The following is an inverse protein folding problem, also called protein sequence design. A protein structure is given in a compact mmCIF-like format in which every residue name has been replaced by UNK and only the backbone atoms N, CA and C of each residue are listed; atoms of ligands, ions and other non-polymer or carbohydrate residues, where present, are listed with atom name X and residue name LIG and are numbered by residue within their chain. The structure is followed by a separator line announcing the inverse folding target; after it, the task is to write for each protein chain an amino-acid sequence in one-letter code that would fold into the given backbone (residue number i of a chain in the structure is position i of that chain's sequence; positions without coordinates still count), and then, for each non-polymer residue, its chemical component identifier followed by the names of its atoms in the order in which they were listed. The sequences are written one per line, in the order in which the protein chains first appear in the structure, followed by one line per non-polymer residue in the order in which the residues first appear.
data_IF_932253696883
#
_entry.id   IF_932253696883
#
_cell.length_a   1.000
_cell.length_b   1.000
_cell.length_c   1.000
_cell.angle_alpha   90.00
_cell.angle_beta   90.00
_cell.angle_gamma   90.00
#
_symmetry.space_group_name_H-M   'P 1'
#
loop_
_entity.id
_entity.type
_entity.pdbx_description
1 polymer ?
#
# COMPACT_ATOMS: atom_id res chain seq x y z
N UNK A 1 -31.00 4.47 33.48
CA UNK A 1 -32.38 4.55 32.36
C UNK A 1 -31.38 3.52 31.37
N UNK A 2 -31.72 2.26 30.46
CA UNK A 2 -31.19 2.11 29.74
C UNK A 2 -30.90 2.99 28.49
N UNK A 3 -30.26 3.51 27.63
CA UNK A 3 -29.87 4.21 26.90
C UNK A 3 -30.05 3.29 25.05
N UNK A 4 -31.02 3.10 24.85
CA UNK A 4 -31.84 2.65 23.08
C UNK A 4 -31.37 3.13 22.35
N UNK A 5 -30.21 2.08 22.04
CA UNK A 5 -29.18 2.42 20.31
C UNK A 5 -30.72 2.00 19.33
N UNK A 6 -30.48 3.08 18.26
CA UNK A 6 -31.20 2.59 17.52
C UNK A 6 -30.31 1.39 16.30
N UNK A 7 -29.85 0.56 16.72
CA UNK A 7 -29.09 -0.47 16.16
C UNK A 7 -29.98 -1.52 16.08
N UNK A 8 -30.40 -2.24 15.16
CA UNK A 8 -31.36 -3.62 15.00
C UNK A 8 -30.66 -4.73 14.36
N UNK A 9 -29.74 -4.38 13.48
CA UNK A 9 -28.85 -5.70 13.41
C UNK A 9 -27.92 -5.87 14.35
N UNK A 10 -26.89 -7.19 14.07
CA UNK A 10 -25.97 -7.56 15.26
C UNK A 10 -24.78 -8.56 14.49
N UNK A 11 -23.41 -7.97 14.16
CA UNK A 11 -22.40 -8.37 13.74
C UNK A 11 -21.51 -9.24 14.85
N UNK A 12 -21.37 -10.28 14.27
CA UNK A 12 -20.80 -11.19 15.00
C UNK A 12 -19.09 -11.76 14.15
N UNK A 13 -17.86 -11.34 15.35
CA UNK A 13 -16.50 -11.52 14.57
C UNK A 13 -15.79 -12.32 15.46
N UNK A 14 -15.53 -13.46 14.66
CA UNK A 14 -14.00 -14.26 15.76
C UNK A 14 -12.90 -13.60 15.38
N UNK A 15 -12.35 -13.43 16.67
CA UNK A 15 -10.87 -12.69 16.04
C UNK A 15 -9.44 -13.37 16.90
N UNK A 16 -8.42 -13.48 17.25
CA UNK A 16 -7.42 -13.55 18.14
C UNK A 16 -7.60 -13.25 19.48
N UNK A 17 -6.49 -13.58 20.30
CA UNK A 17 -6.63 -13.26 21.58
C UNK A 17 -6.03 -11.82 21.39
N UNK A 18 -4.64 -11.50 20.71
CA UNK A 18 -4.35 -10.79 20.19
C UNK A 18 -4.60 -9.46 19.33
N UNK A 19 -5.67 -9.74 19.10
CA UNK A 19 -6.64 -9.09 17.84
C UNK A 19 -7.75 -8.54 18.92
N UNK A 20 -8.18 -9.46 20.00
CA UNK A 20 -9.28 -8.63 20.74
C UNK A 20 -8.63 -7.54 21.56
N UNK A 21 -7.20 -8.15 22.12
CA UNK A 21 -6.26 -7.04 23.02
C UNK A 21 -6.09 -5.73 22.09
N UNK A 22 -5.53 -5.70 21.14
CA UNK A 22 -5.43 -4.81 20.47
C UNK A 22 -7.14 -3.78 20.36
N UNK A 23 -8.02 -3.94 19.77
CA UNK A 23 -9.04 -3.46 19.41
C UNK A 23 -9.45 -2.92 21.28
N UNK A 24 -9.42 -3.53 22.51
CA UNK A 24 -10.12 -3.10 23.66
C UNK A 24 -9.14 -2.25 23.97
N UNK A 25 -7.52 -1.99 23.89
CA UNK A 25 -6.82 -1.24 24.01
C UNK A 25 -6.78 0.02 23.11
N UNK A 26 -7.37 0.14 22.05
CA UNK A 26 -7.77 1.23 21.26
C UNK A 26 -8.92 1.70 21.64
N UNK A 27 -10.05 1.19 22.16
CA UNK A 27 -11.37 1.36 22.84
C UNK A 27 -11.00 2.32 23.73
N UNK A 28 -10.33 1.79 25.11
CA UNK A 28 -9.61 2.73 25.92
C UNK A 28 -8.86 3.83 25.78
N UNK A 29 -8.25 3.87 24.96
CA UNK A 29 -7.42 4.93 24.78
C UNK A 29 -7.97 5.71 24.34
N UNK A 30 -9.09 5.94 23.38
CA UNK A 30 -10.07 6.81 22.98
C UNK A 30 -11.46 7.06 23.92
N UNK A 31 -11.82 7.05 24.95
CA UNK A 31 -12.49 6.76 26.04
C UNK A 31 -13.83 5.90 25.78
N UNK A 32 -13.73 5.28 24.46
CA UNK A 32 -15.22 4.88 23.67
C UNK A 32 -15.62 3.26 24.33
N UNK A 33 -16.50 2.76 23.96
CA UNK A 33 -16.78 1.53 23.79
C UNK A 33 -16.04 0.67 22.92
N UNK A 34 -15.73 -0.94 23.43
CA UNK A 34 -15.46 -1.70 22.19
C UNK A 34 -16.12 -1.60 20.91
N UNK A 35 -17.19 -1.37 21.20
CA UNK A 35 -18.29 -1.62 20.28
C UNK A 35 -18.53 -0.32 18.97
N UNK A 36 -18.38 1.13 19.98
CA UNK A 36 -17.93 2.28 19.13
C UNK A 36 -16.71 2.34 18.64
N UNK A 37 -15.69 1.28 18.79
CA UNK A 37 -14.20 1.27 18.49
C UNK A 37 -14.48 0.66 17.04
N UNK A 38 -14.69 -0.52 17.04
CA UNK A 38 -14.88 -1.14 15.88
C UNK A 38 -15.89 -0.57 14.67
N UNK A 39 -17.40 0.02 15.02
CA UNK A 39 -18.05 0.40 14.28
C UNK A 39 -17.32 1.56 13.44
N UNK A 40 -16.39 3.02 14.59
CA UNK A 40 -15.44 3.90 13.58
C UNK A 40 -14.67 3.13 12.26
N UNK A 41 -13.95 1.86 13.17
CA UNK A 41 -12.97 1.22 12.31
C UNK A 41 -13.75 1.05 10.58
N UNK A 42 -15.25 -0.17 11.42
CA UNK A 42 -15.37 -0.35 9.89
C UNK A 42 -16.24 0.67 9.23
N UNK A 43 -16.82 2.05 9.63
CA UNK A 43 -17.55 3.14 8.87
C UNK A 43 -15.99 3.77 8.52
N UNK A 44 -14.96 3.84 8.85
CA UNK A 44 -13.84 4.54 8.16
C UNK A 44 -13.61 3.66 6.91
N UNK A 45 -14.31 4.00 5.41
CA UNK A 45 -14.02 3.59 4.85
C UNK A 45 -13.23 4.48 4.08
N UNK A 46 -13.02 5.63 3.89
CA UNK A 46 -12.28 6.64 3.91
C UNK A 46 -10.63 5.97 3.86
N UNK A 47 -10.60 5.71 4.68
CA UNK A 47 -9.14 5.08 5.17
C UNK A 47 -8.66 3.29 4.52
N UNK A 48 -9.65 2.29 4.41
CA UNK A 48 -9.76 1.34 3.53
C UNK A 48 -9.68 1.39 2.41
N UNK A 49 -10.41 2.51 1.52
CA UNK A 49 -10.33 2.80 -0.05
C UNK A 49 -8.77 3.55 -0.27
N UNK A 50 -8.14 4.36 0.66
CA UNK A 50 -7.00 5.34 0.91
C UNK A 50 -5.78 4.15 0.89
N UNK A 51 -6.28 3.08 1.73
CA UNK A 51 -4.81 2.04 2.11
C UNK A 51 -4.71 1.31 0.99
N UNK A 52 -6.26 0.81 0.52
CA UNK A 52 -6.06 -0.04 -1.02
C UNK A 52 -5.74 0.47 -2.11
N UNK A 53 -5.86 1.56 -2.32
CA UNK A 53 -5.20 2.51 -3.89
C UNK A 53 -4.05 2.68 -3.29
N UNK A 54 -3.35 3.27 -1.90
CA UNK A 54 -1.58 2.88 -1.81
C UNK A 54 -0.98 2.03 -1.69
N UNK A 55 -2.10 0.62 -1.59
CA UNK A 55 -1.20 -0.74 -2.16
C UNK A 55 -1.34 -1.39 -3.29
N UNK A 56 -2.27 -0.89 -4.17
CA UNK A 56 -2.07 -1.25 -5.49
C UNK A 56 -1.10 -0.05 -6.19
N UNK A 57 -1.11 1.15 -6.22
CA UNK A 57 -0.10 1.82 -6.27
C UNK A 57 1.44 1.16 -5.54
N UNK A 58 1.71 0.87 -4.51
CA UNK A 58 3.18 0.15 -4.33
C UNK A 58 2.87 -0.81 -4.79
N UNK A 59 1.88 -1.65 -5.03
CA UNK A 59 2.19 -3.26 -6.03
C UNK A 59 2.54 -2.94 -7.32
N UNK A 60 2.30 -1.88 -7.69
CA UNK A 60 2.47 -1.79 -9.50
C UNK A 60 3.91 -0.91 -9.22
N UNK A 61 4.57 -0.32 -8.41
CA UNK A 61 5.35 0.13 -8.59
C UNK A 61 6.82 -0.76 -7.92
N UNK A 62 6.26 -1.75 -7.36
CA UNK A 62 7.17 -2.85 -6.76
C UNK A 62 7.59 -3.94 -8.52
N UNK A 63 6.35 -3.99 -8.78
CA UNK A 63 6.42 -4.62 -10.17
C UNK A 63 7.28 -3.80 -11.40
N UNK A 64 7.27 -3.01 -11.34
CA UNK A 64 8.30 -1.86 -12.43
C UNK A 64 9.36 -2.10 -11.98
N UNK A 65 9.98 -2.08 -10.54
CA UNK A 65 11.34 -2.09 -10.14
C UNK A 65 12.16 -3.47 -10.76
N UNK A 66 11.06 -4.74 -10.38
CA UNK A 66 11.46 -5.59 -10.43
C UNK A 66 11.66 -5.73 -12.20
N UNK A 67 11.37 -5.39 -13.16
CA UNK A 67 11.68 -4.63 -14.01
C UNK A 67 13.04 -5.08 -14.81
N UNK A 68 13.13 -3.15 -13.81
CA UNK A 68 14.80 -2.50 -14.02
C UNK A 68 15.56 -3.74 -13.56
N UNK A 69 15.25 -4.43 -12.26
CA UNK A 69 16.41 -5.40 -11.92
C UNK A 69 16.67 -6.28 -13.06
N UNK A 70 15.51 -6.70 -13.47
CA UNK A 70 15.91 -7.88 -14.38
C UNK A 70 16.42 -7.21 -15.64
N UNK A 71 16.08 -6.06 -16.22
CA UNK A 71 17.46 -5.52 -17.62
C UNK A 71 18.74 -4.76 -16.68
N UNK A 72 18.96 -4.36 -15.88
CA UNK A 72 20.27 -4.52 -15.33
C UNK A 72 21.07 -5.88 -14.97
N UNK A 73 20.29 -7.45 -14.86
CA UNK A 73 21.16 -8.07 -14.40
C UNK A 73 20.75 -8.90 -15.75
N UNK A 74 20.15 -8.64 -16.73
CA UNK A 74 20.75 -9.11 -17.96
C UNK A 74 21.52 -8.01 -18.80
N UNK A 75 21.94 -7.63 -18.81
CA UNK A 75 22.98 -6.22 -19.03
C UNK A 75 24.52 -6.61 -18.39
N UNK A 76 24.51 -6.64 -16.99
CA UNK A 76 25.59 -7.13 -16.32
C UNK A 76 26.21 -8.84 -16.77
N UNK A 77 25.22 -9.76 -16.87
CA UNK A 77 25.00 -11.38 -17.53
C UNK A 77 25.63 -10.43 -19.13
N UNK A 78 25.95 -9.71 -19.78
CA UNK A 78 26.24 -9.51 -20.77
C UNK A 78 27.42 -9.10 -20.97
N UNK A 79 28.18 -8.07 -20.37
CA UNK A 79 29.15 -7.52 -19.76
C UNK A 79 30.23 -8.57 -19.59
N UNK A 80 29.37 -9.60 -18.44
CA UNK A 80 30.20 -10.52 -17.41
C UNK A 80 31.17 -11.57 -18.92
N UNK A 81 30.09 -11.74 -19.76
CA UNK A 81 29.87 -13.11 -20.82
C UNK A 81 31.01 -12.70 -21.76
N UNK A 82 30.75 -10.77 -22.65
CA UNK A 82 31.88 -10.43 -23.26
C UNK A 82 32.82 -9.79 -22.94
N UNK A 83 33.49 -9.49 -21.66
CA UNK A 83 34.34 -8.67 -21.02
C UNK A 83 34.12 -7.26 -21.67
N UNK A 84 33.00 -7.13 -22.40
CA UNK A 84 33.13 -5.61 -22.79
C UNK A 84 32.39 -4.65 -21.48
N UNK A 85 32.57 -3.53 -21.66
CA UNK A 85 31.66 -2.70 -20.43
C UNK A 85 30.39 -2.41 -21.39
N UNK A 86 29.50 -1.81 -20.22
CA UNK A 86 28.07 -1.40 -21.10
C UNK A 86 27.89 -0.43 -22.22
N UNK A 87 27.61 0.10 -23.01
CA UNK A 87 27.43 1.14 -23.55
C UNK A 87 26.45 2.12 -22.96
N UNK A 88 27.08 3.60 -23.10
CA UNK A 88 26.38 4.58 -23.11
C UNK A 88 24.73 4.49 -23.17
N UNK A 89 24.23 4.22 -24.09
CA UNK A 89 22.97 3.73 -25.02
C UNK A 89 22.46 2.66 -23.57
N UNK A 90 22.86 1.35 -23.43
CA UNK A 90 21.88 0.50 -22.75
C UNK A 90 22.18 1.45 -21.50
N UNK A 91 22.75 1.61 -20.64
CA UNK A 91 22.52 2.78 -19.79
C UNK A 91 21.33 3.49 -19.93
N UNK A 92 21.49 4.46 -20.82
CA UNK A 92 20.40 5.52 -20.98
C UNK A 92 19.36 4.84 -21.29
N UNK A 93 18.64 3.67 -21.42
CA UNK A 93 17.48 3.13 -21.90
C UNK A 93 17.11 2.97 -20.75
N UNK A 94 17.84 2.18 -19.68
CA UNK A 94 17.20 2.13 -18.12
C UNK A 94 17.18 2.97 -17.65
N UNK A 95 18.00 3.95 -17.30
CA UNK A 95 17.58 5.75 -16.84
C UNK A 95 16.64 6.00 -17.20
N UNK A 96 15.81 5.96 -18.59
CA UNK A 96 15.01 6.68 -19.28
C UNK A 96 13.51 5.79 -18.77
N UNK A 97 13.78 4.35 -18.78
CA UNK A 97 12.78 3.81 -18.08
C UNK A 97 12.30 3.89 -16.63
N UNK A 98 13.74 4.20 -15.89
CA UNK A 98 13.55 4.64 -14.54
C UNK A 98 13.28 5.96 -14.32
N UNK A 99 12.89 6.67 -15.26
CA UNK A 99 12.75 8.55 -15.05
C UNK A 99 11.15 8.45 -15.31
N UNK A 100 10.95 7.74 -16.44
CA UNK A 100 9.21 7.19 -16.68
C UNK A 100 8.63 6.65 -16.07
N UNK A 101 9.04 5.73 -14.62
CA UNK A 101 8.52 5.11 -14.13
C UNK A 101 8.38 6.21 -12.71
N UNK A 102 9.42 7.09 -12.51
CA UNK A 102 9.13 7.71 -11.42
C UNK A 102 8.63 8.90 -11.67
N UNK A 103 8.03 8.90 -13.00
CA UNK A 103 6.62 10.24 -13.30
C UNK A 103 5.31 9.77 -12.92
N UNK A 104 4.98 8.40 -13.55
CA UNK A 104 4.02 7.63 -13.79
C UNK A 104 3.56 7.45 -12.22
N UNK A 105 4.60 7.12 -11.12
CA UNK A 105 4.60 7.27 -9.55
C UNK A 105 3.99 8.37 -9.03
N UNK A 106 4.33 9.06 -9.07
CA UNK A 106 4.16 11.04 -9.03
C UNK A 106 2.69 11.13 -9.53
N UNK A 107 2.57 10.90 -10.70
CA UNK A 107 1.26 11.20 -11.70
C UNK A 107 0.03 10.82 -10.86
N UNK A 108 0.11 9.43 -10.75
CA UNK A 108 -1.15 8.33 -9.54
C UNK A 108 -1.00 9.27 -8.58
N UNK A 109 0.39 9.43 -7.66
CA UNK A 109 -0.08 10.24 -5.68
C UNK A 109 -1.22 11.52 -6.09
N UNK A 110 -0.20 12.26 -7.24
CA UNK A 110 -0.63 14.07 -7.19
C UNK A 110 -2.26 13.87 -7.36
N UNK A 111 -2.47 12.70 -8.79
CA UNK A 111 -4.08 12.98 -8.52
C UNK A 111 -5.13 12.40 -7.79
N UNK A 112 -4.72 11.95 -6.43
CA UNK A 112 -5.30 11.49 -5.68
C UNK A 112 -5.38 12.66 -4.30
N UNK A 113 -4.86 13.77 -4.37
CA UNK A 113 -4.72 15.14 -3.46
C UNK A 113 -5.44 16.24 -3.83
N UNK A 114 -6.51 15.67 -5.03
CA UNK A 114 -7.15 17.03 -5.89
C UNK A 114 -8.86 16.71 -6.07
N UNK A 115 -9.15 15.47 -4.67
CA UNK A 115 -10.62 14.68 -5.01
C UNK A 115 -10.81 14.82 -3.86
#
# INVERSE_FOLDING_TARGET
MKKKTNKTERINLRVTPKVKTYLVDGAIADGITLNEFCLRILQNTETVNALAAKTKAYKESANLFARIGVNINQLARHCNSTGEAATPEQLLQILNEAKAMQKEILAKLLEKEGG
#
